data_IF_693426402343
#
_entry.id   IF_693426402343
#
_cell.length_a   1.000
_cell.length_b   1.000
_cell.length_c   1.000
_cell.angle_alpha   90.00
_cell.angle_beta   90.00
_cell.angle_gamma   90.00
#
_symmetry.space_group_name_H-M   'P 1'
#
loop_
_entity.id
_entity.type
_entity.pdbx_description
1 polymer ?
#
# COMPACT_ATOMS: atom_id res chain seq x y z
N UNK A 1 8.01 10.02 15.99
CA UNK A 1 7.88 10.87 14.44
C UNK A 1 7.13 11.62 14.02
N UNK A 2 7.42 12.72 13.31
CA UNK A 2 6.46 13.43 12.38
C UNK A 2 5.53 12.77 11.34
N UNK A 3 6.26 11.76 10.90
CA UNK A 3 5.58 10.81 10.18
C UNK A 3 4.36 9.98 10.66
N UNK A 4 4.31 9.62 11.40
CA UNK A 4 3.97 8.81 12.95
C UNK A 4 2.61 9.31 13.03
N UNK A 5 2.84 10.66 13.42
CA UNK A 5 2.17 11.47 13.88
C UNK A 5 0.71 11.85 12.62
N UNK A 6 1.03 11.88 11.44
CA UNK A 6 -0.07 11.85 10.03
C UNK A 6 -0.41 10.45 10.49
N UNK A 7 -0.13 9.34 10.53
CA UNK A 7 -0.71 8.12 10.54
C UNK A 7 -1.51 8.19 11.02
N UNK A 8 -1.97 8.58 12.94
CA UNK A 8 -2.43 8.52 13.55
C UNK A 8 -3.19 9.34 14.05
N UNK A 9 -3.22 10.19 12.92
CA UNK A 9 -3.85 11.75 13.23
C UNK A 9 -5.50 11.16 12.96
N UNK A 10 -6.35 12.07 13.83
CA UNK A 10 -7.77 12.33 14.02
C UNK A 10 -8.69 11.48 12.57
N UNK A 11 -8.32 12.74 11.75
CA UNK A 11 -9.04 12.54 10.31
C UNK A 11 -8.35 11.60 9.32
N UNK A 12 -7.26 10.75 10.05
CA UNK A 12 -7.10 9.38 8.86
C UNK A 12 -7.82 8.08 9.03
N UNK A 13 -8.14 7.59 8.11
CA UNK A 13 -8.88 6.50 7.79
C UNK A 13 -8.42 5.21 7.99
N UNK A 14 -9.28 4.25 8.88
CA UNK A 14 -8.49 2.98 9.33
C UNK A 14 -9.36 2.04 8.83
N UNK A 15 -9.14 0.95 8.64
CA UNK A 15 -9.50 -0.40 7.72
C UNK A 15 -10.70 -0.24 6.83
N UNK A 16 -10.37 1.13 5.78
CA UNK A 16 -10.47 1.33 4.48
C UNK A 16 -10.96 -0.07 3.50
N UNK A 17 -11.85 -0.78 3.41
CA UNK A 17 -11.90 -1.79 2.23
C UNK A 17 -11.93 -0.80 0.80
N UNK A 18 -11.37 -1.50 -0.42
CA UNK A 18 -10.90 -1.11 -1.37
C UNK A 18 -11.33 -1.75 -2.35
N UNK A 19 -12.05 -1.97 -3.38
CA UNK A 19 -12.42 -2.62 -4.46
C UNK A 19 -12.21 -2.60 -5.75
N UNK A 20 -11.42 -2.77 -6.74
CA UNK A 20 -11.73 -2.21 -7.82
C UNK A 20 -11.47 -3.32 -9.14
N UNK A 21 -11.29 -3.20 -10.62
CA UNK A 21 -10.93 -3.79 -11.34
C UNK A 21 -9.48 -3.76 -11.40
N UNK A 22 -8.47 -5.02 -11.77
CA UNK A 22 -7.52 -5.12 -12.47
C UNK A 22 -7.33 -6.05 -13.49
N UNK A 23 -7.41 -5.93 -14.53
CA UNK A 23 -7.27 -6.17 -15.91
C UNK A 23 -8.49 -7.38 -15.50
N UNK A 24 -8.59 -8.21 -15.89
CA UNK A 24 -9.65 -9.11 -16.11
C UNK A 24 -10.22 -9.59 -14.44
N UNK A 25 -9.51 -9.60 -13.37
CA UNK A 25 -10.01 -9.68 -12.08
C UNK A 25 -10.07 -8.28 -11.26
N UNK A 26 -10.94 -8.77 -10.36
CA UNK A 26 -11.36 -7.88 -9.11
C UNK A 26 -10.50 -7.92 -7.69
N UNK A 27 -9.81 -6.45 -7.20
CA UNK A 27 -9.15 -6.65 -6.18
C UNK A 27 -10.05 -6.15 -5.34
N UNK A 28 -9.91 -6.97 -4.42
CA UNK A 28 -10.60 -6.64 -2.69
C UNK A 28 -9.25 -6.65 -2.08
N UNK A 29 -9.50 -5.62 -0.90
CA UNK A 29 -8.54 -5.50 0.27
C UNK A 29 -8.68 -4.70 1.09
N UNK A 30 -8.43 -4.33 2.06
CA UNK A 30 -8.44 -3.49 3.16
C UNK A 30 -6.90 -2.76 3.67
N UNK A 31 -7.18 -1.46 3.50
CA UNK A 31 -6.28 -0.56 3.95
C UNK A 31 -6.01 -0.37 5.22
N UNK A 32 -4.92 -0.64 5.90
CA UNK A 32 -5.37 0.01 7.53
C UNK A 32 -5.01 1.06 8.01
N UNK A 33 -4.18 1.91 7.21
CA UNK A 33 -4.72 3.36 7.36
C UNK A 33 -4.67 4.17 6.36
N UNK A 34 -5.48 5.32 5.63
CA UNK A 34 -5.72 5.90 4.53
C UNK A 34 -5.52 7.31 5.12
N UNK A 35 -4.65 8.02 4.19
CA UNK A 35 -4.54 9.73 4.42
C UNK A 35 -4.78 10.31 3.20
N UNK A 36 -5.87 11.01 3.17
CA UNK A 36 -6.71 11.67 1.78
C UNK A 36 -6.40 13.01 1.97
N UNK A 37 -5.37 13.83 1.55
CA UNK A 37 -5.08 15.08 1.41
C UNK A 37 -5.49 16.12 0.14
N UNK A 38 -5.63 17.23 0.14
CA UNK A 38 -5.49 17.61 -1.56
C UNK A 38 -4.40 17.45 -2.21
N UNK A 39 -3.62 17.30 -1.75
CA UNK A 39 -1.70 17.10 -2.44
C UNK A 39 -1.25 15.52 -2.68
N UNK A 40 -2.04 14.06 -1.83
CA UNK A 40 -1.53 12.73 -2.26
C UNK A 40 -2.96 12.22 -0.98
N UNK A 41 -2.91 11.07 -1.53
CA UNK A 41 -3.27 9.74 -1.01
C UNK A 41 -2.10 8.93 -0.67
N UNK A 42 -2.36 8.72 0.69
CA UNK A 42 -1.13 8.06 1.33
C UNK A 42 -1.89 6.56 2.06
N UNK A 43 -1.45 5.38 1.04
CA UNK A 43 -1.86 4.20 2.02
C UNK A 43 -0.75 3.26 2.65
N UNK A 44 -1.30 3.16 4.13
CA UNK A 44 -0.06 2.61 4.57
C UNK A 44 -0.95 1.03 5.28
N UNK A 45 0.34 -0.02 5.01
CA UNK A 45 -0.47 -1.21 5.53
C UNK A 45 0.64 -1.39 7.04
N UNK A 46 0.02 -1.83 7.64
CA UNK A 46 0.90 -2.77 9.24
C UNK A 46 1.51 -3.76 9.26
N UNK A 47 2.57 -4.09 9.38
CA UNK A 47 3.00 -5.52 9.47
C UNK A 47 4.07 -5.96 10.71
N UNK A 48 3.84 -6.69 11.29
CA UNK A 48 4.08 -7.18 12.82
C UNK A 48 5.53 -8.16 12.44
N UNK A 49 6.12 -8.41 11.67
CA UNK A 49 7.30 -9.38 11.28
C UNK A 49 8.23 -9.11 12.10
N UNK A 50 8.90 -10.27 12.40
CA UNK A 50 10.13 -10.29 13.05
C UNK A 50 11.06 -9.84 13.05
N UNK A 51 11.63 -9.96 11.49
CA UNK A 51 12.38 -9.22 11.12
C UNK A 51 11.73 -8.42 9.73
N UNK A 52 12.85 -7.67 9.83
CA UNK A 52 12.05 -5.73 9.24
C UNK A 52 13.28 -5.87 8.48
N UNK A 53 13.64 -5.55 7.07
CA UNK A 53 14.11 -5.39 5.76
C UNK A 53 14.90 -4.26 6.39
N UNK A 54 15.92 -3.52 6.13
CA UNK A 54 16.72 -2.39 6.32
C UNK A 54 16.19 -1.60 5.22
N UNK A 55 16.17 -2.02 3.86
CA UNK A 55 16.38 -1.26 2.75
C UNK A 55 15.09 -1.75 1.85
N UNK A 56 13.97 -0.99 1.31
CA UNK A 56 13.08 -1.37 0.26
C UNK A 56 13.02 -2.40 -1.01
N UNK A 57 14.50 -2.53 -1.42
CA UNK A 57 14.05 -3.92 -2.31
C UNK A 57 14.51 -4.96 -1.39
N UNK A 58 14.98 -5.45 0.10
CA UNK A 58 14.62 -6.60 0.65
C UNK A 58 13.06 -6.99 1.40
N UNK A 59 12.52 -6.01 0.57
CA UNK A 59 10.79 -6.17 0.94
C UNK A 59 10.49 -7.63 0.18
N UNK A 60 9.60 -8.51 0.80
CA UNK A 60 9.09 -9.53 0.07
C UNK A 60 7.95 -9.43 -1.03
N UNK A 61 8.34 -9.76 -2.58
CA UNK A 61 7.85 -9.30 -3.66
C UNK A 61 6.34 -9.61 -3.44
N UNK A 62 5.79 -10.64 -2.26
CA UNK A 62 4.35 -10.74 -2.69
C UNK A 62 3.69 -9.35 -1.83
N UNK A 63 4.61 -8.71 -0.76
CA UNK A 63 4.06 -7.15 -0.13
C UNK A 63 4.23 -5.91 -1.34
N UNK A 64 5.22 -5.83 -2.09
CA UNK A 64 5.37 -4.62 -3.00
C UNK A 64 4.70 -5.03 -3.75
N UNK A 65 3.92 -6.21 -4.40
CA UNK A 65 2.71 -6.29 -4.90
C UNK A 65 1.09 -6.23 -4.83
N UNK A 66 1.42 -6.12 -3.26
CA UNK A 66 -0.45 -5.80 -2.29
C UNK A 66 -0.01 -4.75 -2.56
N UNK A 67 0.79 -4.16 -2.17
CA UNK A 67 0.85 -2.70 -2.24
C UNK A 67 0.88 -1.73 -3.36
N UNK A 68 1.61 -1.92 -4.48
CA UNK A 68 0.87 -1.90 -6.00
C UNK A 68 -0.33 -1.96 -6.30
N UNK A 69 -1.09 -3.07 -6.19
CA UNK A 69 -2.32 -3.24 -6.15
C UNK A 69 -3.85 -2.40 -5.70
N UNK A 70 -2.88 -1.60 -4.49
CA UNK A 70 -3.60 -0.71 -3.31
C UNK A 70 -3.66 -0.01 -4.20
N UNK A 71 -2.36 1.02 -4.57
CA UNK A 71 -2.08 1.73 -5.28
C UNK A 71 -2.58 1.72 -6.66
N UNK A 72 -2.45 0.68 -7.04
CA UNK A 72 -3.77 0.98 -8.85
C UNK A 72 -5.05 1.24 -8.80
N UNK A 73 -5.80 0.65 -7.54
CA UNK A 73 -6.98 0.41 -7.01
C UNK A 73 -7.25 2.53 -6.45
N UNK A 74 -6.52 2.81 -5.45
CA UNK A 74 -6.87 4.20 -5.28
C UNK A 74 -6.45 5.49 -6.62
N UNK A 75 -5.51 5.37 -7.31
CA UNK A 75 -5.26 5.58 -8.70
C UNK A 75 -6.60 6.15 -9.54
N UNK A 76 -7.34 4.71 -9.33
CA UNK A 76 -8.84 5.00 -10.33
C UNK A 76 -10.00 5.81 -9.43
N UNK A 77 -9.94 5.53 -7.50
CA UNK A 77 -10.61 5.96 -7.30
C UNK A 77 -10.35 7.98 -6.86
N UNK A 78 -9.11 8.37 -7.46
CA UNK A 78 -8.15 9.47 -6.84
C UNK A 78 -7.46 9.55 -8.27
N UNK A 79 -8.36 9.98 -9.35
CA UNK A 79 -7.24 10.11 -10.61
C UNK A 79 -6.26 11.54 -10.60
N UNK A 80 -7.02 12.61 -9.73
CA UNK A 80 -6.51 14.14 -9.68
C UNK A 80 -4.99 14.06 -8.51
N UNK A 81 -4.43 12.90 -7.59
CA UNK A 81 -3.98 13.33 -6.88
C UNK A 81 -3.01 12.01 -6.74
N UNK A 82 -1.31 12.51 -6.75
CA UNK A 82 -0.52 11.11 -6.45
C UNK A 82 -0.53 10.36 -5.30
N UNK A 83 -0.45 8.90 -5.89
CA UNK A 83 -0.64 7.76 -4.98
C UNK A 83 0.56 7.73 -4.27
N UNK A 84 0.84 6.91 -3.22
CA UNK A 84 1.77 7.15 -2.31
C UNK A 84 1.45 5.82 -1.19
N UNK A 85 2.35 4.76 -0.84
CA UNK A 85 2.41 3.54 -0.47
C UNK A 85 3.53 3.65 1.13
N UNK A 86 3.39 2.92 1.95
CA UNK A 86 4.05 2.60 3.09
C UNK A 86 3.79 1.60 3.92
N UNK A 87 4.85 0.79 4.45
CA UNK A 87 4.66 -0.12 5.69
C UNK A 87 4.81 0.34 6.58
N UNK A 88 4.21 0.55 7.80
CA UNK A 88 4.47 0.40 9.08
C UNK A 88 5.15 -0.98 9.65
N UNK A 89 6.57 -1.12 10.12
CA UNK A 89 6.90 -2.07 11.06
C UNK A 89 6.79 -1.94 12.09
N UNK A 90 5.66 -2.54 13.12
CA UNK A 90 5.09 -2.09 14.32
C UNK A 90 6.27 -2.42 15.57
N UNK A 91 6.66 -3.51 14.64
CA UNK A 91 8.08 -3.74 16.70
C UNK A 91 8.95 -2.70 16.35
N UNK A 92 8.96 -1.72 15.51
CA UNK A 92 10.36 -1.22 15.36
C UNK A 92 9.80 0.15 15.21
N UNK A 93 8.52 0.62 14.89
CA UNK A 93 7.52 1.92 14.85
C UNK A 93 8.49 2.36 13.81
N UNK A 94 8.75 1.65 12.56
CA UNK A 94 9.75 2.29 11.45
C UNK A 94 8.81 2.09 10.06
N UNK A 95 8.60 3.76 9.94
CA UNK A 95 7.80 4.07 8.16
C UNK A 95 8.74 3.47 6.81
N UNK A 96 8.30 2.34 6.19
CA UNK A 96 8.98 2.57 5.34
C UNK A 96 8.35 3.26 4.33
N UNK A 97 8.71 4.30 3.31
CA UNK A 97 7.99 4.74 1.82
C UNK A 97 8.40 4.03 1.13
N UNK A 98 7.37 3.56 0.18
CA UNK A 98 7.58 2.35 -1.35
C UNK A 98 7.65 3.64 -2.26
N UNK A 99 8.76 3.39 -2.92
CA UNK A 99 8.37 3.96 -4.42
C UNK A 99 7.60 3.44 -5.05
N UNK A 100 6.92 4.24 -5.88
CA UNK A 100 5.29 4.07 -7.12
C UNK A 100 6.04 3.25 -7.62
N UNK A 101 7.48 3.51 -8.35
CA UNK A 101 7.43 2.33 -9.56
C UNK A 101 8.02 1.38 -9.04
N UNK A 102 8.43 0.66 -7.84
CA UNK A 102 8.49 -0.68 -7.37
C UNK A 102 7.70 -1.53 -7.04
N UNK A 103 6.58 -0.55 -6.22
CA UNK A 103 5.22 -1.47 -6.58
C UNK A 103 4.58 -0.97 -7.60
N UNK A 104 4.62 -0.64 -8.50
CA UNK A 104 4.07 -0.64 -9.83
C UNK A 104 4.37 -1.83 -10.51
N UNK A 105 5.70 -1.89 -10.75
CA UNK A 105 6.79 -3.24 -11.48
C UNK A 105 6.56 -4.39 -10.77
N UNK A 106 6.29 -4.37 -9.24
CA UNK A 106 5.95 -5.48 -8.81
C UNK A 106 4.37 -6.09 -9.17
N UNK A 107 3.31 -5.11 -8.99
CA UNK A 107 2.41 -5.44 -9.39
C UNK A 107 2.50 -6.01 -11.19
N UNK A 108 3.40 -5.34 -12.06
CA UNK A 108 3.37 -5.64 -12.79
C UNK A 108 3.90 -7.46 -13.45
N UNK A 109 4.52 -7.52 -13.01
CA UNK A 109 5.55 -8.76 -12.57
C UNK A 109 4.72 -9.87 -12.78
N UNK A 110 3.45 -9.63 -11.78
CA UNK A 110 2.33 -10.79 -11.62
C UNK A 110 1.43 -10.89 -12.98
N UNK A 111 1.33 -10.29 -13.71
CA UNK A 111 0.40 -10.00 -15.14
C UNK A 111 -1.09 -10.50 -14.50
N UNK A 112 -1.63 -11.06 -15.45
CA UNK A 112 -3.15 -11.19 -15.17
C UNK A 112 -3.15 -12.43 -14.62
N UNK A 113 -2.18 -13.15 -14.00
CA UNK A 113 -2.28 -14.27 -12.80
C UNK A 113 -2.43 -13.58 -11.85
N UNK A 114 -2.13 -12.67 -11.28
CA UNK A 114 -2.06 -12.07 -9.73
C UNK A 114 -3.62 -11.57 -9.54
N UNK A 115 -3.64 -11.89 -8.48
CA UNK A 115 -5.52 -11.93 -8.03
C UNK A 115 -4.48 -11.65 -6.27
N UNK A 116 -4.88 -10.47 -5.71
CA UNK A 116 -4.86 -9.53 -4.85
C UNK A 116 -5.66 -10.66 -3.53
N UNK A 117 -6.55 -10.23 -3.41
CA UNK A 117 -7.61 -11.34 -2.51
C UNK A 117 -7.18 -12.54 -2.35
N UNK A 118 -6.33 -13.30 -3.27
CA UNK A 118 -6.25 -14.70 -3.06
C UNK A 118 -4.83 -14.60 -2.77
N UNK A 119 -4.02 -13.42 -3.00
CA UNK A 119 -3.11 -13.79 -2.14
C UNK A 119 -2.18 -13.98 -1.85
N UNK A 120 -2.90 -13.94 -2.06
CA UNK A 120 -1.79 -13.40 -1.82
C UNK A 120 -0.47 -14.21 -2.23
#
# INVERSE_FOLDING_TARGET
APDLVEIFAADALAEVPVTAPLGVRRMHGVIDRLIVTPERILAVDFKTNATVPTRVEDCPEGLMRQMGAYAAALAQIYPDRPIETALLWTRTAQLMTLPHDLVTAALGRAGCLYDVSGAA
#
